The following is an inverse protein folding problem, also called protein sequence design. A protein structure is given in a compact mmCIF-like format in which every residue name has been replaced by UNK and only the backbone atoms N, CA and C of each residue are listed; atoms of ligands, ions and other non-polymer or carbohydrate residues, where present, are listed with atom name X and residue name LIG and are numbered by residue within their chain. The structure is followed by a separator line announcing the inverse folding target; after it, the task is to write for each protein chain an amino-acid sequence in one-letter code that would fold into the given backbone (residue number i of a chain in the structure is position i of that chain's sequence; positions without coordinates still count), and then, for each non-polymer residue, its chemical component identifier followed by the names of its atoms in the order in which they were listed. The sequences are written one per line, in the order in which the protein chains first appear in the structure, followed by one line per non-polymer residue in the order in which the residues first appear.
data_IF_099852173323
#
_entry.id   IF_099852173323
#
_cell.length_a   1.000
_cell.length_b   1.000
_cell.length_c   1.000
_cell.angle_alpha   90.00
_cell.angle_beta   90.00
_cell.angle_gamma   90.00
#
_symmetry.space_group_name_H-M   'P 1'
#
loop_
_entity.id
_entity.type
_entity.pdbx_description
1 polymer ?
#
# COMPACT_ATOMS: atom_id res chain seq x y z
N UNK A 1 1.28 36.93 -8.82
CA UNK A 1 2.73 36.53 -9.03
C UNK A 1 3.65 36.66 -8.65
N UNK A 2 4.19 38.26 -9.40
CA UNK A 2 4.88 39.13 -8.65
C UNK A 2 5.11 38.93 -7.44
N UNK A 3 4.60 39.37 -6.57
CA UNK A 3 4.33 39.35 -5.22
C UNK A 3 4.92 37.74 -4.19
N UNK A 4 4.02 36.55 -4.77
CA UNK A 4 4.05 34.93 -4.36
C UNK A 4 5.98 34.25 -5.07
N UNK A 5 6.37 34.85 -6.26
CA UNK A 5 7.98 35.00 -6.57
C UNK A 5 8.96 35.99 -5.29
N UNK A 6 8.38 37.15 -5.49
CA UNK A 6 9.15 37.71 -4.36
C UNK A 6 9.47 37.26 -2.68
N UNK A 7 8.56 36.86 -2.50
CA UNK A 7 8.38 36.08 -1.46
C UNK A 7 9.22 34.61 -0.75
N UNK A 8 8.66 34.12 -2.11
CA UNK A 8 9.95 32.63 -2.09
C UNK A 8 11.21 33.42 -2.54
N UNK A 9 11.69 34.10 -3.01
CA UNK A 9 13.31 34.38 -3.23
C UNK A 9 13.79 34.96 -1.81
N UNK A 10 12.75 35.73 -0.84
CA UNK A 10 13.23 35.88 0.15
C UNK A 10 13.02 34.86 1.50
N UNK A 11 12.67 33.44 1.63
CA UNK A 11 12.55 32.66 2.25
C UNK A 11 13.31 31.87 1.90
N UNK A 12 13.85 31.84 0.13
CA UNK A 12 14.60 30.90 -0.22
C UNK A 12 16.66 31.74 0.00
N UNK A 13 16.67 32.52 0.27
CA UNK A 13 17.13 33.58 0.62
C UNK A 13 18.01 33.43 1.98
N UNK A 14 16.51 33.63 3.16
CA UNK A 14 17.06 33.06 4.27
C UNK A 14 17.46 31.52 4.76
N UNK A 15 16.62 30.35 4.00
CA UNK A 15 16.91 29.29 4.08
C UNK A 15 18.64 28.97 4.01
N UNK A 16 19.06 29.98 2.88
CA UNK A 16 20.20 29.86 2.26
C UNK A 16 21.56 31.02 3.38
N UNK A 17 20.82 32.02 4.00
CA UNK A 17 21.49 31.96 4.47
C UNK A 17 22.27 31.87 6.41
N UNK A 18 20.93 31.02 6.67
CA UNK A 18 20.43 30.32 7.79
C UNK A 18 21.18 28.98 8.00
N UNK A 19 21.28 28.24 6.61
CA UNK A 19 22.13 26.99 6.55
C UNK A 19 23.86 27.51 6.69
N UNK A 20 24.11 29.01 5.61
CA UNK A 20 25.16 29.60 5.85
C UNK A 20 26.18 30.19 7.39
N UNK A 21 24.57 30.64 8.12
CA UNK A 21 25.47 31.39 9.67
C UNK A 21 25.67 29.99 10.48
N UNK A 22 24.47 28.70 10.09
CA UNK A 22 25.32 27.52 10.90
C UNK A 22 26.74 26.70 10.90
N UNK A 23 26.80 26.77 9.50
CA UNK A 23 27.65 26.30 9.32
C UNK A 23 29.44 26.56 9.00
N UNK A 24 29.63 27.78 9.82
CA UNK A 24 30.88 28.75 9.79
C UNK A 24 31.77 27.77 10.18
N UNK A 25 31.47 26.42 10.94
CA UNK A 25 32.79 25.92 11.24
C UNK A 25 32.93 24.29 10.85
N UNK A 26 31.88 23.63 10.36
CA UNK A 26 32.24 22.19 9.73
C UNK A 26 31.23 21.74 8.95
N UNK A 27 30.22 22.03 8.79
CA UNK A 27 29.47 21.19 7.66
C UNK A 27 30.37 22.27 5.89
N UNK A 28 30.56 21.00 5.02
CA UNK A 28 30.77 20.72 3.96
C UNK A 28 29.90 20.97 2.84
N UNK A 29 29.97 21.31 1.72
CA UNK A 29 29.15 21.82 0.65
C UNK A 29 27.96 20.02 0.84
N UNK A 30 28.31 19.23 1.09
CA UNK A 30 27.44 18.16 0.95
C UNK A 30 26.05 17.91 1.86
N UNK A 31 26.18 18.62 2.78
CA UNK A 31 24.92 18.88 3.80
C UNK A 31 23.87 20.08 3.31
N UNK A 32 24.87 21.00 3.05
CA UNK A 32 23.70 22.03 2.04
C UNK A 32 22.67 21.60 0.71
N UNK A 33 23.42 20.69 0.11
CA UNK A 33 22.87 19.88 -1.02
C UNK A 33 21.85 19.00 -0.95
N UNK A 34 22.20 18.09 0.32
CA UNK A 34 21.61 17.31 0.92
C UNK A 34 20.31 17.75 1.73
N UNK A 35 20.46 19.16 2.60
CA UNK A 35 19.14 19.34 3.11
C UNK A 35 18.22 20.15 2.07
N UNK A 36 18.84 20.84 0.97
CA UNK A 36 18.19 21.61 -0.32
C UNK A 36 17.46 20.34 -0.83
N UNK A 37 18.12 19.21 -0.84
CA UNK A 37 17.32 18.08 -1.93
C UNK A 37 16.47 17.14 -0.78
N UNK A 38 16.45 17.72 0.36
CA UNK A 38 15.21 17.31 1.70
C UNK A 38 14.47 18.21 1.44
N UNK A 39 14.58 19.75 1.42
CA UNK A 39 13.51 20.67 1.39
C UNK A 39 12.60 20.20 -0.13
N UNK A 40 13.28 20.63 -1.16
CA UNK A 40 12.85 20.34 -2.53
C UNK A 40 11.85 18.72 -2.91
N UNK A 41 12.17 18.35 -2.43
CA UNK A 41 11.21 16.59 -2.08
C UNK A 41 10.51 16.71 -1.31
N UNK A 42 10.49 17.73 -0.13
CA UNK A 42 8.95 17.89 0.54
C UNK A 42 8.19 18.74 -0.15
N UNK A 43 8.84 19.74 -0.88
CA UNK A 43 8.20 20.84 -1.30
C UNK A 43 7.30 19.59 -2.81
N UNK A 44 7.67 18.86 -3.03
CA UNK A 44 7.27 18.45 -4.25
C UNK A 44 7.74 18.54 -5.86
N UNK A 45 9.20 19.77 -5.72
CA UNK A 45 9.82 20.08 -6.50
C UNK A 45 10.58 18.97 -6.50
N UNK A 46 10.57 17.59 -7.38
CA UNK A 46 11.01 16.84 -7.23
C UNK A 46 12.21 16.55 -8.34
N UNK A 47 12.78 17.15 -9.50
CA UNK A 47 13.67 17.17 -9.97
C UNK A 47 14.86 18.32 -9.75
N UNK A 48 14.57 19.49 -8.85
CA UNK A 48 15.19 20.09 -8.11
C UNK A 48 16.07 18.88 -7.13
N UNK A 49 15.37 18.21 -6.35
CA UNK A 49 15.70 17.49 -5.18
C UNK A 49 16.94 16.83 -5.76
N UNK A 50 16.21 15.71 -6.73
CA UNK A 50 17.53 14.66 -7.96
C UNK A 50 18.67 15.27 -8.20
N UNK A 51 18.24 16.64 -8.22
CA UNK A 51 19.67 17.32 -8.88
C UNK A 51 20.58 17.65 -7.89
N UNK A 52 19.91 17.95 -6.52
CA UNK A 52 20.40 18.82 -5.20
C UNK A 52 21.40 17.53 -4.99
N UNK A 53 20.80 16.29 -4.57
CA UNK A 53 20.91 14.65 -3.98
C UNK A 53 22.44 14.41 -5.09
N UNK A 54 22.39 14.73 -6.76
CA UNK A 54 23.45 14.26 -7.22
C UNK A 54 24.30 14.74 -6.94
N UNK A 55 24.26 16.71 -6.58
CA UNK A 55 25.34 17.06 -5.92
C UNK A 55 25.77 16.63 -4.87
N UNK A 56 25.32 16.51 -4.35
CA UNK A 56 25.62 16.18 -2.46
C UNK A 56 26.63 14.78 -2.68
N UNK A 57 25.80 13.56 -3.64
CA UNK A 57 26.78 12.65 -4.33
C UNK A 57 28.23 12.55 -4.85
N UNK A 58 28.75 13.55 -5.70
CA UNK A 58 29.92 14.28 -5.79
C UNK A 58 30.68 14.71 -4.94
N UNK A 59 30.24 15.01 -3.92
CA UNK A 59 30.94 15.62 -2.83
C UNK A 59 31.11 13.78 -1.83
N UNK A 60 29.98 13.42 -1.57
CA UNK A 60 30.53 11.95 -0.81
C UNK A 60 30.01 11.10 -1.37
N UNK A 61 29.69 10.59 -1.64
CA UNK A 61 29.01 9.30 -1.94
C UNK A 61 28.83 7.87 -1.48
N UNK A 62 29.08 8.09 0.28
CA UNK A 62 29.26 6.76 0.94
C UNK A 62 28.12 7.01 1.94
N UNK A 63 26.67 7.62 1.99
CA UNK A 63 25.68 7.84 2.66
C UNK A 63 24.73 7.63 2.63
N UNK A 64 24.00 6.30 3.22
CA UNK A 64 22.46 5.51 3.00
C UNK A 64 21.59 5.98 2.72
N UNK A 65 21.64 7.31 3.14
CA UNK A 65 19.89 8.30 3.48
C UNK A 65 19.93 8.70 2.88
N UNK A 66 21.13 9.27 1.92
CA UNK A 66 21.27 10.02 0.71
C UNK A 66 20.72 9.40 -0.50
N UNK A 67 20.97 8.10 -0.67
CA UNK A 67 20.64 7.13 -2.10
C UNK A 67 19.43 6.47 -1.29
N UNK A 68 18.94 6.60 0.01
CA UNK A 68 17.44 6.05 0.14
C UNK A 68 16.21 7.27 -0.27
N UNK A 69 16.59 8.79 -0.24
CA UNK A 69 15.98 9.86 -0.23
C UNK A 69 15.91 9.49 -2.30
N UNK A 70 17.00 9.72 -2.76
CA UNK A 70 17.37 9.85 -3.80
C UNK A 70 16.12 8.93 -4.36
N UNK A 71 16.25 7.67 -4.06
CA UNK A 71 15.09 6.20 -4.79
C UNK A 71 13.74 6.88 -4.09
N UNK A 72 13.77 7.54 -3.32
CA UNK A 72 12.54 7.92 -3.03
C UNK A 72 11.79 9.35 -4.20
N UNK A 73 12.78 9.82 -4.41
CA UNK A 73 12.77 10.91 -5.41
C UNK A 73 12.47 10.76 -6.55
N UNK A 74 13.11 9.10 -7.58
CA UNK A 74 12.77 8.87 -8.20
C UNK A 74 11.47 7.93 -8.63
N UNK A 75 11.16 6.92 -7.50
CA UNK A 75 9.77 6.89 -7.46
C UNK A 75 8.62 7.84 -7.63
N UNK A 76 8.83 9.06 -7.04
CA UNK A 76 7.75 10.18 -7.62
C UNK A 76 7.55 10.77 -8.91
N UNK A 77 8.30 10.08 -9.62
CA UNK A 77 8.84 10.12 -10.98
C UNK A 77 8.26 8.90 -11.70
N UNK A 78 8.28 7.74 -10.94
CA UNK A 78 8.26 6.17 -11.61
C UNK A 78 9.03 5.87 -12.50
N UNK A 79 10.38 6.53 -12.36
CA UNK A 79 11.35 5.79 -12.57
C UNK A 79 12.27 4.53 -11.76
N UNK A 80 10.88 3.78 -12.34
CA UNK A 80 11.88 2.57 -11.24
C UNK A 80 12.81 1.91 -11.41
N UNK A 81 13.39 1.86 -12.42
CA UNK A 81 14.99 1.26 -11.92
C UNK A 81 16.07 2.38 -12.06
N UNK A 82 16.20 3.30 -11.42
CA UNK A 82 16.71 4.70 -10.71
C UNK A 82 16.31 4.17 -9.39
N UNK A 83 15.18 4.17 -9.28
CA UNK A 83 14.63 4.33 -7.95
C UNK A 83 15.41 3.13 -7.34
N UNK A 84 15.21 1.61 -7.80
CA UNK A 84 15.66 0.41 -7.53
C UNK A 84 17.08 0.33 -7.20
N UNK A 85 18.18 0.68 -8.23
CA UNK A 85 19.19 1.15 -8.03
C UNK A 85 19.85 1.98 -6.68
N UNK A 86 18.93 2.95 -6.76
CA UNK A 86 19.26 3.98 -5.51
C UNK A 86 19.01 3.07 -4.24
N UNK A 87 17.94 2.48 -3.68
CA UNK A 87 18.14 1.49 -2.83
C UNK A 87 18.71 0.69 -2.45
N UNK A 88 19.19 -0.50 -3.59
CA UNK A 88 20.31 -0.61 -3.39
C UNK A 88 21.60 -0.49 -3.03
N UNK A 89 21.79 1.12 -4.06
CA UNK A 89 22.93 1.32 -3.32
C UNK A 89 22.97 1.91 -1.94
N UNK A 90 21.89 2.15 -1.16
CA UNK A 90 21.72 2.31 0.21
C UNK A 90 22.12 1.47 1.29
N UNK A 91 21.32 -0.01 0.79
CA UNK A 91 21.50 -0.97 1.27
C UNK A 91 23.11 -1.58 1.07
N UNK A 92 23.98 -1.27 0.10
CA UNK A 92 25.30 -1.87 -0.54
C UNK A 92 26.20 -1.12 0.95
N UNK A 93 26.27 0.36 1.10
CA UNK A 93 26.76 0.76 1.75
C UNK A 93 26.36 0.76 3.50
N UNK A 94 24.70 0.45 3.91
CA UNK A 94 24.66 -0.05 4.96
C UNK A 94 23.37 -1.23 5.35
N UNK A 95 24.13 -2.31 5.40
CA UNK A 95 23.74 -3.74 4.87
C UNK A 95 22.14 -4.27 6.27
N UNK A 96 22.11 -3.00 7.14
CA UNK A 96 20.78 -3.49 8.48
C UNK A 96 19.98 -1.94 8.20
N UNK A 97 20.67 -1.16 6.96
CA UNK A 97 19.32 -0.01 6.69
C UNK A 97 17.73 -0.48 6.00
N UNK A 98 16.96 -0.99 7.06
CA UNK A 98 15.81 -1.61 7.07
C UNK A 98 14.99 -0.09 5.89
N UNK A 99 14.44 0.96 6.22
CA UNK A 99 13.89 1.92 5.44
C UNK A 99 14.10 1.40 4.04
N UNK A 100 15.33 1.24 3.11
CA UNK A 100 16.17 0.95 2.44
C UNK A 100 15.51 -0.40 1.62
N UNK A 101 15.50 -1.18 2.20
CA UNK A 101 15.02 -2.70 2.15
C UNK A 101 13.28 -2.49 1.75
N UNK A 102 12.49 -1.58 3.16
CA UNK A 102 11.37 -1.82 2.71
C UNK A 102 11.05 -1.01 1.82
N UNK A 103 11.42 0.48 1.66
CA UNK A 103 11.25 0.96 -0.06
C UNK A 103 11.64 0.37 -0.93
N UNK A 104 12.66 -0.66 -1.22
CA UNK A 104 12.86 -1.91 -2.32
C UNK A 104 12.02 -2.63 -2.47
N UNK A 105 11.32 -3.00 -1.30
CA UNK A 105 10.12 -3.98 -1.65
C UNK A 105 9.13 -3.87 -2.42
N UNK A 106 8.42 -2.11 -2.45
CA UNK A 106 7.26 -1.06 -2.84
C UNK A 106 7.91 -0.84 -3.81
N UNK A 107 8.73 -0.48 -4.50
CA UNK A 107 9.59 -0.46 -6.05
C UNK A 107 9.46 -1.47 -6.63
N UNK A 108 9.86 -2.29 -6.05
CA UNK A 108 10.00 -4.11 -6.98
C UNK A 108 8.71 -4.59 -7.09
N UNK A 109 7.86 -4.47 -6.05
CA UNK A 109 6.10 -4.39 -6.22
C UNK A 109 5.40 -3.74 -7.34
N UNK A 110 5.82 -2.54 -7.01
CA UNK A 110 5.52 -1.73 -8.52
C UNK A 110 5.90 -1.84 -9.61
N UNK A 111 6.71 -3.13 -9.71
CA UNK A 111 7.40 -2.67 -11.10
C UNK A 111 6.90 -4.87 -11.21
N UNK A 112 6.70 -5.14 -11.16
CA UNK A 112 6.14 -6.68 -10.94
C UNK A 112 7.46 -7.39 -10.68
N UNK A 113 8.49 -7.07 -10.54
CA UNK A 113 9.71 -8.65 -9.98
C UNK A 113 9.26 -8.85 -8.13
N UNK A 114 8.14 -9.88 -8.03
CA UNK A 114 7.45 -10.20 -7.01
C UNK A 114 8.73 -10.94 -6.23
N UNK A 115 9.46 -11.55 -6.80
CA UNK A 115 10.78 -12.46 -6.09
C UNK A 115 11.89 -11.26 -5.53
N UNK A 116 11.83 -10.31 -5.96
CA UNK A 116 12.89 -9.10 -5.53
C UNK A 116 12.07 -8.31 -4.13
N UNK A 117 10.66 -8.61 -4.59
CA UNK A 117 9.87 -7.69 -3.64
C UNK A 117 9.44 -8.16 -1.96
N UNK A 118 9.82 -10.15 -2.36
CA UNK A 118 9.69 -11.09 -1.46
C UNK A 118 11.03 -11.04 -0.54
N UNK A 119 12.15 -10.78 -1.02
CA UNK A 119 13.44 -10.86 -0.73
C UNK A 119 13.41 -9.27 -0.04
N UNK A 120 13.06 -8.41 -0.08
CA UNK A 120 13.70 -6.76 0.05
C UNK A 120 12.81 -7.37 1.27
N UNK A 121 11.19 -7.53 1.97
CA UNK A 121 10.35 -7.38 2.46
C UNK A 121 10.85 -8.54 3.79
N UNK A 122 11.27 -9.64 3.73
CA UNK A 122 12.26 -10.54 4.26
C UNK A 122 13.02 -10.11 5.03
N UNK A 123 13.97 -9.45 4.40
CA UNK A 123 14.97 -8.81 4.71
C UNK A 123 14.95 -7.61 5.88
N UNK A 124 13.58 -6.69 5.78
CA UNK A 124 13.35 -5.81 6.67
C UNK A 124 12.54 -7.01 8.27
N UNK A 125 12.25 -7.85 7.89
CA UNK A 125 11.71 -8.77 8.81
C UNK A 125 12.64 -9.81 9.34
N UNK A 126 13.74 -10.01 9.10
CA UNK A 126 15.28 -10.74 9.61
C UNK A 126 15.78 -9.79 10.39
N UNK A 127 15.50 -8.20 9.86
CA UNK A 127 16.00 -7.30 11.12
C UNK A 127 15.39 -6.48 11.94
N UNK A 128 13.97 -6.40 11.90
CA UNK A 128 12.93 -6.03 13.15
C UNK A 128 11.72 -7.29 12.73
N UNK A 129 11.33 -8.26 13.13
CA UNK A 129 10.39 -9.26 13.33
C UNK A 129 8.95 -8.83 13.81
N UNK A 130 9.32 -7.81 13.94
CA UNK A 130 7.66 -6.90 14.68
C UNK A 130 7.25 -6.09 13.47
N UNK A 131 7.92 -5.92 12.35
CA UNK A 131 7.37 -4.43 11.57
C UNK A 131 6.27 -5.03 10.67
N UNK A 132 4.70 -4.47 11.02
CA UNK A 132 4.17 -4.98 10.66
C UNK A 132 3.61 -4.20 9.31
N UNK A 133 4.33 -3.16 8.47
CA UNK A 133 3.77 -3.28 7.47
C UNK A 133 4.80 -3.70 6.35
N UNK A 134 5.88 -4.33 6.65
CA UNK A 134 7.05 -5.30 5.86
C UNK A 134 6.53 -6.87 5.78
N UNK A 135 5.58 -7.35 7.11
CA UNK A 135 4.72 -8.34 7.13
C UNK A 135 3.36 -8.47 6.59
N UNK A 136 2.72 -7.09 6.64
CA UNK A 136 1.29 -6.97 5.59
C UNK A 136 1.83 -6.76 4.02
N UNK A 137 2.54 -6.09 3.41
CA UNK A 137 3.10 -6.24 2.38
C UNK A 137 3.50 -7.66 1.78
N UNK A 138 4.11 -8.38 3.29
CA UNK A 138 4.97 -9.57 3.03
C UNK A 138 3.54 -10.67 2.38
N UNK A 139 2.58 -10.40 3.47
CA UNK A 139 1.60 -11.28 2.56
C UNK A 139 0.75 -11.07 1.71
N UNK A 140 1.05 -9.66 0.84
CA UNK A 140 0.53 -9.54 -0.02
C UNK A 140 1.22 -10.19 -1.88
N UNK A 141 2.05 -9.88 -1.59
CA UNK A 141 3.32 -10.43 -2.20
C UNK A 141 3.56 -11.76 -2.59
N UNK A 142 2.85 -12.69 -0.97
CA UNK A 142 3.01 -13.88 -1.49
C UNK A 142 1.67 -14.09 -1.86
N UNK A 143 0.58 -13.65 -2.11
CA UNK A 143 -0.79 -14.04 -2.13
C UNK A 143 -0.44 -13.38 -3.96
N UNK A 144 -0.23 -12.35 -4.15
CA UNK A 144 0.08 -12.47 -5.89
C UNK A 144 1.17 -13.63 -6.66
N UNK A 145 1.88 -14.21 -5.35
CA UNK A 145 2.87 -15.22 -6.34
C UNK A 145 2.09 -16.46 -6.04
N UNK A 146 0.39 -16.44 -5.46
CA UNK A 146 -0.44 -17.88 -5.20
C UNK A 146 0.22 -18.30 -3.95
N UNK A 147 1.01 -18.06 -2.86
CA UNK A 147 1.84 -18.72 -2.20
C UNK A 147 1.14 -18.70 -0.98
N UNK A 148 -0.09 -19.22 -0.72
CA UNK A 148 -1.01 -18.62 -0.16
C UNK A 148 -0.69 -19.48 1.51
N UNK A 149 -0.27 -19.93 1.47
CA UNK A 149 -0.02 -20.85 3.13
C UNK A 149 1.16 -19.13 3.87
N UNK A 150 2.25 -18.81 2.96
CA UNK A 150 2.66 -18.31 3.45
C UNK A 150 2.15 -17.18 3.50
N UNK A 151 0.99 -16.28 2.67
CA UNK A 151 0.45 -15.33 2.99
C UNK A 151 -0.80 -15.16 4.25
N UNK A 152 -0.95 -16.44 4.22
CA UNK A 152 -1.72 -16.75 5.82
C UNK A 152 -1.08 -16.90 7.24
N UNK A 153 0.68 -17.02 6.96
CA UNK A 153 1.18 -16.92 7.86
C UNK A 153 1.39 -15.24 8.36
N UNK A 154 1.61 -14.78 7.37
CA UNK A 154 2.21 -13.22 7.61
C UNK A 154 1.24 -12.27 8.02
N UNK A 155 0.00 -12.72 7.78
CA UNK A 155 -1.46 -11.83 8.22
C UNK A 155 -1.61 -12.35 9.68
N UNK A 156 -1.24 -13.72 9.63
CA UNK A 156 -1.94 -14.07 11.69
C UNK A 156 -0.68 -13.03 11.91
N UNK A 157 0.91 -13.36 11.87
CA UNK A 157 1.96 -12.81 12.29
C UNK A 157 1.40 -10.91 12.60
N UNK A 158 0.98 -10.22 11.53
CA UNK A 158 0.51 -8.50 11.73
C UNK A 158 -0.77 -9.21 12.69
N UNK A 159 -1.54 -9.65 13.21
CA UNK A 159 -2.95 -9.95 14.05
C UNK A 159 -1.83 -10.57 15.42
N UNK A 160 -0.90 -10.84 15.52
CA UNK A 160 -0.45 -11.36 17.00
C UNK A 160 0.11 -9.80 17.92
N UNK A 161 0.52 -9.07 16.91
CA UNK A 161 1.32 -7.77 16.95
C UNK A 161 0.19 -7.04 17.34
N UNK A 162 -0.64 -6.55 16.09
CA UNK A 162 -1.71 -5.71 16.29
C UNK A 162 -3.24 -6.62 15.86
N UNK A 163 -3.91 -7.02 17.05
CA UNK A 163 -5.42 -7.59 16.95
C UNK A 163 -6.43 -6.97 16.63
N UNK A 164 -6.23 -5.38 15.90
CA UNK A 164 -6.99 -4.54 15.72
C UNK A 164 -6.51 -4.28 14.30
N UNK A 165 -6.04 -4.93 13.71
CA UNK A 165 -5.71 -5.11 12.24
C UNK A 165 -6.67 -5.18 10.88
N UNK A 166 -7.66 -4.23 10.44
CA UNK A 166 -9.01 -4.49 9.82
C UNK A 166 -8.92 -5.27 8.85
N UNK A 167 -7.59 -4.91 8.19
CA UNK A 167 -7.20 -4.84 6.55
C UNK A 167 -6.33 -6.30 6.69
N UNK A 168 -5.63 -6.91 7.66
CA UNK A 168 -4.89 -8.06 7.82
C UNK A 168 -5.91 -9.17 7.98
N UNK A 169 -7.59 -8.64 8.84
CA UNK A 169 -8.20 -9.79 8.55
C UNK A 169 -8.67 -10.14 7.25
N UNK A 170 -9.26 -8.83 6.51
CA UNK A 170 -9.89 -8.99 5.20
C UNK A 170 -8.59 -9.64 4.40
N UNK A 171 -7.62 -9.47 4.04
CA UNK A 171 -6.51 -9.91 3.34
C UNK A 171 -6.67 -11.89 3.72
N UNK A 172 -6.16 -11.85 5.06
CA UNK A 172 -6.57 -13.34 5.55
C UNK A 172 -7.93 -13.97 5.09
N UNK A 173 -8.75 -13.49 5.03
CA UNK A 173 -9.97 -14.34 4.54
C UNK A 173 -10.09 -14.34 2.89
N UNK A 174 -9.46 -13.54 2.32
CA UNK A 174 -9.24 -13.60 0.58
C UNK A 174 -8.03 -14.72 0.29
N UNK A 175 -6.59 -14.61 1.06
CA UNK A 175 -6.14 -16.02 1.14
C UNK A 175 -6.61 -17.12 1.64
N UNK A 176 -7.66 -17.42 2.23
CA UNK A 176 -8.50 -18.63 2.36
C UNK A 176 -9.29 -18.84 2.20
N UNK A 177 -9.86 -18.06 1.36
CA UNK A 177 -10.84 -18.34 0.06
C UNK A 177 -9.99 -18.61 -0.96
N UNK A 178 -8.63 -17.97 -1.43
CA UNK A 178 -8.50 -18.35 -3.08
C UNK A 178 -7.63 -20.12 -2.58
N UNK A 179 -7.40 -20.64 -1.22
CA UNK A 179 -7.15 -21.47 -0.93
C UNK A 179 -8.54 -22.60 -0.68
N UNK A 180 -9.59 -21.90 -0.76
CA UNK A 180 -10.83 -23.01 -0.86
C UNK A 180 -11.09 -23.01 0.46
N UNK A 181 -10.36 -22.96 2.00
CA UNK A 181 -10.86 -23.10 3.42
C UNK A 181 -12.27 -21.79 4.03
N UNK A 182 -13.09 -22.18 2.91
CA UNK A 182 -14.36 -21.26 3.33
C UNK A 182 -14.68 -20.96 4.88
N UNK A 183 -14.76 -21.78 5.93
CA UNK A 183 -14.97 -21.89 7.17
C UNK A 183 -13.95 -20.77 7.71
N UNK A 184 -13.21 -20.85 7.17
CA UNK A 184 -11.57 -20.01 7.78
C UNK A 184 -11.80 -18.44 7.50
N UNK A 185 -11.76 -18.12 5.74
CA UNK A 185 -12.67 -17.20 5.09
C UNK A 185 -13.65 -16.63 5.52
N UNK A 186 -14.87 -17.25 6.18
CA UNK A 186 -15.93 -16.70 6.53
C UNK A 186 -15.68 -15.97 8.07
N UNK A 187 -14.94 -16.85 9.28
CA UNK A 187 -14.58 -16.41 10.57
C UNK A 187 -13.80 -14.91 10.00
N UNK A 188 -13.11 -14.76 9.04
CA UNK A 188 -12.17 -13.91 9.01
C UNK A 188 -12.85 -12.52 8.38
N UNK A 189 -13.67 -12.72 7.16
CA UNK A 189 -15.18 -11.26 7.49
C UNK A 189 -15.68 -11.46 7.96
N UNK A 190 -16.47 -12.03 9.08
CA UNK A 190 -17.03 -11.64 10.36
C UNK A 190 -15.90 -10.83 11.90
N UNK A 191 -15.18 -10.88 11.54
CA UNK A 191 -13.80 -10.47 12.14
C UNK A 191 -13.67 -8.80 12.26
N UNK A 192 -13.63 -8.76 10.41
CA UNK A 192 -14.35 -7.55 9.94
C UNK A 192 -15.21 -6.74 10.23
N UNK A 193 -16.27 -7.69 10.40
CA UNK A 193 -17.32 -6.61 10.67
C UNK A 193 -17.76 -6.33 12.36
N UNK A 194 -17.43 -7.00 12.99
CA UNK A 194 -16.86 -6.99 14.67
C UNK A 194 -16.23 -5.76 14.92
N UNK A 195 -15.57 -6.15 14.15
CA UNK A 195 -14.46 -4.29 14.08
C UNK A 195 -14.76 -3.00 13.27
N UNK A 196 -15.66 -3.17 12.36
CA UNK A 196 -15.97 -2.35 11.32
C UNK A 196 -17.56 -2.70 10.83
N UNK A 197 -18.52 -3.07 11.28
CA UNK A 197 -19.88 -2.96 11.33
C UNK A 197 -20.39 -2.65 9.72
N UNK A 198 -20.09 -1.65 9.32
CA UNK A 198 -20.23 -0.71 7.76
C UNK A 198 -19.45 -1.09 6.98
N UNK A 199 -18.21 -2.22 6.57
CA UNK A 199 -17.80 -2.45 5.65
C UNK A 199 -18.88 -3.21 4.65
N UNK A 200 -19.02 -2.61 3.54
CA UNK A 200 -19.94 -3.41 2.69
C UNK A 200 -18.78 -4.03 1.47
N UNK A 201 -17.26 -4.09 1.46
CA UNK A 201 -16.86 -5.12 1.00
C UNK A 201 -16.35 -5.87 1.42
N UNK A 202 -16.33 -6.04 2.94
CA UNK A 202 -16.42 -7.24 3.82
C UNK A 202 -18.02 -8.35 4.36
N UNK A 203 -19.39 -7.32 4.15
CA UNK A 203 -20.12 -8.46 3.87
C UNK A 203 -20.24 -8.55 2.29
N UNK A 204 -20.01 -7.93 1.05
CA UNK A 204 -19.78 -8.88 -0.44
C UNK A 204 -18.99 -9.86 0.03
N UNK A 205 -18.15 -9.80 0.15
CA UNK A 205 -17.29 -11.28 0.07
C UNK A 205 -17.75 -12.11 1.07
N UNK A 206 -17.90 -11.83 2.10
CA UNK A 206 -19.45 -12.64 3.19
C UNK A 206 -20.11 -13.41 2.45
N UNK A 207 -21.17 -12.36 1.90
CA UNK A 207 -21.90 -13.47 0.55
C UNK A 207 -21.43 -13.95 -0.31
N UNK A 208 -20.10 -13.94 -0.80
CA UNK A 208 -19.46 -14.83 -1.98
C UNK A 208 -19.17 -16.09 -1.27
N UNK A 209 -18.82 -16.08 -0.23
CA UNK A 209 -18.22 -17.25 0.76
C UNK A 209 -19.67 -18.16 1.24
N UNK A 210 -20.50 -17.53 1.58
CA UNK A 210 -21.33 -18.44 1.71
C UNK A 210 -21.96 -18.81 0.58
N UNK A 211 -22.04 -18.06 -0.54
CA UNK A 211 -22.43 -18.62 -1.86
C UNK A 211 -22.10 -20.27 -2.12
N UNK A 212 -20.37 -20.16 -2.30
CA UNK A 212 -19.67 -21.13 -2.25
C UNK A 212 -20.05 -22.53 -1.35
N UNK A 213 -20.37 -21.90 -0.29
CA UNK A 213 -21.51 -22.97 0.59
C UNK A 213 -22.58 -23.17 0.98
N UNK A 214 -23.06 -22.80 -0.43
CA UNK A 214 -24.41 -23.17 -0.97
C UNK A 214 -25.85 -22.57 0.30
N UNK A 215 -25.22 -21.73 1.07
CA UNK A 215 -25.77 -20.88 1.97
C UNK A 215 -26.82 -19.67 1.43
N UNK A 216 -27.64 -20.02 0.20
CA UNK A 216 -28.14 -18.98 -0.37
C UNK A 216 -28.78 -17.79 0.50
N UNK A 217 -29.82 -18.16 2.08
CA UNK A 217 -30.26 -17.23 2.09
C UNK A 217 -29.14 -16.20 3.62
N UNK A 218 -28.14 -16.94 3.29
CA UNK A 218 -27.28 -16.14 4.20
C UNK A 218 -26.58 -15.51 3.35
N UNK A 219 -26.28 -15.81 1.65
CA UNK A 219 -25.36 -14.86 0.78
C UNK A 219 -26.54 -13.92 0.49
N UNK A 220 -27.72 -13.76 0.34
CA UNK A 220 -29.08 -12.96 0.13
C UNK A 220 -28.38 -11.57 0.52
N UNK A 221 -28.91 -12.05 2.35
CA UNK A 221 -28.41 -11.41 3.54
C UNK A 221 -27.32 -10.40 3.46
N UNK A 222 -26.02 -11.01 3.47
CA UNK A 222 -24.94 -10.21 3.49
C UNK A 222 -24.75 -9.04 2.11
N UNK A 223 -25.16 -10.25 0.79
CA UNK A 223 -25.33 -8.53 -0.39
C UNK A 223 -26.26 -7.50 -0.03
N UNK A 224 -27.75 -7.74 0.37
CA UNK A 224 -28.73 -6.74 0.68
C UNK A 224 -27.48 -5.70 2.17
N UNK A 225 -27.25 -6.53 2.67
CA UNK A 225 -26.52 -5.41 4.05
C UNK A 225 -25.46 -4.26 3.19
N UNK A 226 -24.46 -5.17 1.71
CA UNK A 226 -23.85 -4.46 1.23
C UNK A 226 -23.88 -3.31 0.77
N UNK A 227 -25.16 -3.75 -0.05
CA UNK A 227 -26.18 -2.65 -0.45
C UNK A 227 -26.90 -1.92 0.19
N UNK A 228 -27.23 -1.77 1.49
CA UNK A 228 -27.78 -0.85 2.63
C UNK A 228 -26.70 -0.14 2.51
N UNK A 229 -25.45 -0.42 2.85
CA UNK A 229 -24.39 0.42 3.18
C UNK A 229 -23.73 1.41 1.73
N UNK A 230 -23.63 0.43 1.23
CA UNK A 230 -23.50 1.34 -0.40
C UNK A 230 -24.11 1.00 -1.60
N UNK A 231 -25.41 2.14 -1.60
CA UNK A 231 -26.30 2.01 -2.60
C UNK A 231 -25.73 2.15 -4.16
N UNK A 232 -24.25 2.12 -4.07
CA UNK A 232 -23.73 2.07 -5.39
C UNK A 232 -23.22 1.31 -5.48
N UNK A 233 -23.02 0.12 -4.89
CA UNK A 233 -21.85 -0.95 -5.13
C UNK A 233 -22.62 -2.03 -6.54
N UNK A 234 -22.77 -1.61 -7.37
CA UNK A 234 -22.97 -2.37 -8.97
C UNK A 234 -22.57 -4.17 -8.51
N UNK A 235 -21.86 -4.35 -8.14
CA UNK A 235 -21.34 -5.92 -7.99
C UNK A 235 -22.40 -6.76 -6.86
N UNK A 236 -22.76 -5.92 -6.37
CA UNK A 236 -23.58 -6.85 -5.05
C UNK A 236 -25.55 -6.82 -5.79
N UNK A 237 -25.77 -5.66 -6.79
CA UNK A 237 -26.80 -6.09 -6.89
C UNK A 237 -26.63 -7.00 -8.33
N UNK A 238 -25.66 -7.32 -8.67
CA UNK A 238 -25.59 -8.46 -10.11
C UNK A 238 -25.46 -9.81 -9.48
N UNK A 239 -24.63 -10.05 -8.29
CA UNK A 239 -24.25 -10.94 -7.50
C UNK A 239 -25.32 -11.40 -6.66
N UNK A 240 -26.66 -10.35 -5.94
CA UNK A 240 -27.84 -10.61 -5.83
C UNK A 240 -29.13 -11.14 -6.79
N UNK A 241 -28.94 -10.42 -8.06
CA UNK A 241 -29.51 -10.76 -8.95
C UNK A 241 -29.20 -12.02 -9.89
N UNK A 242 -27.99 -12.57 -9.49
CA UNK A 242 -28.10 -14.28 -10.34
C UNK A 242 -28.19 -15.38 -8.97
N UNK A 243 -28.32 -14.79 -8.10
CA UNK A 243 -28.88 -15.79 -6.63
C UNK A 243 -30.58 -15.81 -7.12
N UNK A 244 -30.74 -14.79 -6.94
CA UNK A 244 -32.21 -14.54 -7.12
C UNK A 244 -33.18 -15.39 -8.34
N UNK A 245 -32.61 -15.32 -9.56
CA UNK A 245 -32.12 -16.17 -10.88
C UNK A 245 -32.36 -17.88 -10.13
N UNK A 246 -30.99 -17.80 -9.78
CA UNK A 246 -30.80 -19.59 -9.52
C UNK A 246 -32.20 -20.12 -8.32
N UNK A 247 -32.53 -18.88 -7.70
CA UNK A 247 -33.71 -19.50 -6.67
C UNK A 247 -35.22 -19.47 -7.28
N UNK A 248 -35.16 -19.03 -8.82
CA UNK A 248 -36.66 -18.83 -9.05
C UNK A 248 -37.19 -17.83 -9.24
N UNK A 249 -36.91 -16.62 -8.21
CA UNK A 249 -37.20 -15.66 -7.70
C UNK A 249 -36.94 -14.40 -9.13
N UNK A 250 -37.94 -14.69 -10.04
CA UNK A 250 -37.38 -14.06 -10.99
C UNK A 250 -38.13 -12.40 -10.89
N UNK A 251 -38.63 -12.15 -10.21
CA UNK A 251 -39.13 -10.55 -9.94
C UNK A 251 -38.18 -10.21 -9.55
N UNK A 252 -37.84 -10.49 -8.21
CA UNK A 252 -36.62 -9.88 -7.47
C UNK A 252 -35.59 -9.78 -8.20
N UNK A 253 -34.97 -10.81 -8.93
CA UNK A 253 -33.70 -11.02 -9.97
C UNK A 253 -33.50 -9.55 -11.13
N UNK A 254 -35.00 -9.36 -11.46
CA UNK A 254 -35.26 -8.39 -12.30
C UNK A 254 -35.39 -6.99 -11.85
N UNK A 255 -35.56 -6.74 -10.39
CA UNK A 255 -35.35 -5.95 -9.73
C UNK A 255 -34.30 -5.24 -9.51
N UNK A 256 -33.28 -5.92 -9.19
CA UNK A 256 -31.85 -5.82 -9.04
C UNK A 256 -30.68 -5.94 -10.10
N UNK A 257 -31.71 -6.55 -11.49
CA UNK A 257 -30.99 -6.21 -12.65
C UNK A 257 -30.78 -4.81 -12.96
N UNK A 258 -32.71 -3.85 -13.03
CA UNK A 258 -32.65 -2.81 -13.22
C UNK A 258 -31.85 -1.79 -12.21
N UNK A 259 -31.17 -1.65 -11.07
CA UNK A 259 -30.76 -1.54 -10.21
C UNK A 259 -29.17 -1.34 -10.58
N UNK A 260 -28.65 -2.18 -11.42
CA UNK A 260 -27.86 -2.44 -11.58
C UNK A 260 -27.55 -1.98 -13.18
N UNK A 261 -28.35 -2.09 -13.93
CA UNK A 261 -28.18 -1.05 -15.07
C UNK A 261 -28.00 0.45 -14.92
N UNK A 262 -28.97 0.54 -14.25
CA UNK A 262 -29.07 2.30 -13.94
C UNK A 262 -27.34 2.38 -13.30
N UNK A 263 -26.96 2.01 -12.30
CA UNK A 263 -25.63 2.36 -11.58
C UNK A 263 -24.30 2.22 -12.83
N UNK A 264 -24.25 1.25 -13.56
CA UNK A 264 -23.35 0.66 -14.81
C UNK A 264 -23.33 2.04 -15.92
N UNK A 265 -24.98 2.54 -16.17
CA UNK A 265 -24.76 3.62 -17.30
C UNK A 265 -24.57 4.88 -17.27
N UNK A 266 -23.72 4.93 -15.74
CA UNK A 266 -23.55 6.32 -15.72
C UNK A 266 -22.02 6.62 -15.45
#
# INVERSE_FOLDING_TARGET
MRKILFVFFILLTNIICAVRSYSADNFGDFDVHYQLGNEYNKRGMVDDAIREYKKAIEINDHSPKLYNNLGVAYGKKKLFDEEISSYKKAIELDTGYTDAYFNLGIACGAKGLIDNELNAYKKVIEIDPDNIEALYNLGHAYRDKEMYDESIAAYKRVLEIDPAYIDAYFNLGVSYGRKGMLDNEILQYKKVLDLNPKSAEAHFNLGIAYGEKRLFDKQVNEYKNAIAINPKYAKAYKNLESVYREKGMIEEANRELSEYNNLVKH
#
